data_IF_843280903082
#
_entry.id   IF_843280903082
#
_cell.length_a   1.000
_cell.length_b   1.000
_cell.length_c   1.000
_cell.angle_alpha   90.00
_cell.angle_beta   90.00
_cell.angle_gamma   90.00
#
_symmetry.space_group_name_H-M   'P 1'
#
loop_
_entity.id
_entity.type
_entity.pdbx_description
1 polymer ?
#
# COMPACT_ATOMS: atom_id res chain seq x y z
N UNK A 1 8.35 -5.05 13.43
CA UNK A 1 7.78 -3.52 12.56
C UNK A 1 6.61 -4.10 11.87
N UNK A 2 5.37 -3.89 12.16
CA UNK A 2 4.13 -4.06 11.54
C UNK A 2 3.53 -3.39 10.33
N UNK A 3 4.15 -1.90 10.56
CA UNK A 3 3.72 -0.75 9.18
C UNK A 3 4.77 -0.22 9.27
N UNK A 4 4.96 0.37 7.90
CA UNK A 4 5.52 1.52 7.50
C UNK A 4 4.99 2.54 6.50
N UNK A 5 4.96 3.74 6.71
CA UNK A 5 4.35 4.96 5.22
C UNK A 5 6.02 5.29 4.87
N UNK A 6 5.73 5.46 3.76
CA UNK A 6 7.15 6.60 2.78
C UNK A 6 6.76 6.64 1.78
N UNK A 7 7.39 8.47 1.87
CA UNK A 7 7.47 9.57 0.84
C UNK A 7 8.36 9.91 -0.16
N UNK A 8 7.84 9.59 -1.18
CA UNK A 8 8.93 10.92 -1.88
C UNK A 8 8.28 11.58 -2.53
N UNK A 9 8.87 12.86 -3.06
CA UNK A 9 8.69 14.32 -3.87
C UNK A 9 9.54 14.27 -4.85
N UNK A 10 8.31 14.26 -6.07
CA UNK A 10 8.87 14.56 -7.37
C UNK A 10 9.80 13.25 -7.38
N UNK A 11 9.25 12.08 -7.43
CA UNK A 11 9.94 11.12 -7.77
C UNK A 11 11.09 10.62 -8.47
N UNK A 12 12.15 10.13 -8.42
CA UNK A 12 13.31 9.77 -9.69
C UNK A 12 13.37 8.32 -10.12
N UNK A 13 14.11 8.11 -11.01
CA UNK A 13 13.62 6.86 -12.15
C UNK A 13 13.92 5.47 -10.85
N UNK A 14 15.27 5.80 -10.15
CA UNK A 14 15.31 4.54 -9.18
C UNK A 14 14.06 4.52 -8.06
N UNK A 15 13.52 6.07 -7.78
CA UNK A 15 12.41 5.63 -6.70
C UNK A 15 11.09 4.75 -7.32
N UNK A 16 10.71 5.18 -8.08
CA UNK A 16 9.90 4.16 -9.51
C UNK A 16 10.17 3.02 -9.37
N UNK A 17 11.66 2.90 -10.00
CA UNK A 17 11.88 1.08 -9.79
C UNK A 17 11.53 0.48 -8.26
N UNK A 18 12.07 1.03 -7.69
CA UNK A 18 11.02 0.45 -6.10
C UNK A 18 10.23 0.36 -5.76
N UNK A 19 9.04 1.66 -6.19
CA UNK A 19 7.58 2.12 -6.00
C UNK A 19 6.87 0.63 -6.97
N UNK A 20 7.47 0.85 -8.29
CA UNK A 20 6.70 -0.42 -8.91
C UNK A 20 6.92 -2.06 -8.27
N UNK A 21 8.54 -2.17 -7.87
CA UNK A 21 8.88 -3.53 -7.69
C UNK A 21 7.72 -3.24 -6.03
N UNK A 22 7.84 -2.83 -5.69
CA UNK A 22 7.69 -3.12 -4.12
C UNK A 22 5.46 -3.64 -3.99
N UNK A 23 4.99 -3.32 -4.98
CA UNK A 23 3.87 -3.61 -5.17
C UNK A 23 3.58 -4.82 -6.47
N UNK A 24 4.65 -5.30 -7.24
CA UNK A 24 4.94 -5.71 -8.08
C UNK A 24 4.73 -7.55 -7.18
N UNK A 25 4.07 -8.16 -5.99
CA UNK A 25 4.79 -9.21 -5.28
C UNK A 25 3.39 -10.36 -6.53
N UNK A 26 2.97 -11.78 -5.81
CA UNK A 26 2.41 -12.72 -6.34
C UNK A 26 1.17 -12.20 -6.93
N UNK A 27 0.30 -11.68 -6.25
CA UNK A 27 -1.14 -10.87 -6.93
C UNK A 27 -1.16 -9.15 -6.46
N UNK A 28 -1.10 -8.72 -7.86
CA UNK A 28 -1.59 -7.11 -7.94
C UNK A 28 -2.99 -6.79 -8.07
N UNK A 29 -3.61 -6.01 -7.14
CA UNK A 29 -5.54 -5.13 -7.58
C UNK A 29 -4.37 -3.76 -7.71
N UNK A 30 -5.84 -3.16 -8.73
CA UNK A 30 -6.06 -1.77 -8.60
C UNK A 30 -6.99 -1.60 -7.28
N UNK A 31 -7.28 -0.39 -7.29
CA UNK A 31 -8.26 0.12 -6.60
C UNK A 31 -9.70 -0.19 -7.15
N UNK A 32 -9.79 -0.50 -7.91
CA UNK A 32 -11.39 -1.17 -8.79
C UNK A 32 -11.74 -2.70 -8.02
N UNK A 33 -10.63 -3.11 -7.40
CA UNK A 33 -10.60 -4.58 -7.35
C UNK A 33 -10.42 -5.50 -8.17
N UNK A 34 -10.47 -5.19 -9.61
CA UNK A 34 -9.37 -6.01 -10.49
C UNK A 34 -8.01 -6.11 -10.76
N UNK A 35 -7.44 -7.80 -11.09
CA UNK A 35 -6.33 -8.04 -10.73
C UNK A 35 -5.50 -7.08 -12.37
N UNK A 36 -4.16 -6.29 -11.40
CA UNK A 36 -3.49 -5.62 -12.56
C UNK A 36 -2.31 -6.90 -13.50
N UNK A 37 -2.58 -5.51 -14.68
CA UNK A 37 -1.30 -6.47 -15.59
C UNK A 37 -0.26 -5.59 -15.54
N UNK A 38 0.89 -6.04 -16.71
CA UNK A 38 1.73 -5.38 -16.71
C UNK A 38 1.73 -3.74 -17.53
N UNK A 39 0.40 -3.61 -18.06
CA UNK A 39 -0.41 -1.81 -18.69
C UNK A 39 -0.55 -1.62 -17.33
N UNK A 40 -1.24 -1.74 -16.92
CA UNK A 40 -1.77 -1.16 -15.40
C UNK A 40 -0.13 -0.72 -14.22
N UNK A 41 1.00 -1.59 -14.35
CA UNK A 41 2.15 -1.41 -14.06
C UNK A 41 3.06 -0.24 -14.61
N UNK A 42 2.93 -0.46 -15.82
CA UNK A 42 3.54 0.34 -16.71
C UNK A 42 3.03 1.74 -16.68
N UNK A 43 1.82 1.93 -16.66
CA UNK A 43 0.97 3.26 -16.81
C UNK A 43 1.18 3.57 -15.37
N UNK A 44 0.88 3.10 -14.30
CA UNK A 44 1.20 3.70 -12.86
C UNK A 44 2.60 4.23 -12.59
N UNK A 45 3.53 3.48 -13.11
CA UNK A 45 5.24 3.98 -13.32
C UNK A 45 5.05 5.29 -14.05
N UNK A 46 4.34 5.37 -15.12
CA UNK A 46 4.43 6.64 -16.13
C UNK A 46 3.55 7.67 -15.39
N UNK A 47 2.38 7.52 -14.38
CA UNK A 47 1.92 8.55 -13.74
C UNK A 47 2.98 8.80 -13.03
N UNK A 48 3.77 8.46 -11.91
CA UNK A 48 4.44 8.52 -10.88
C UNK A 48 5.81 8.75 -11.83
N UNK A 49 6.22 9.21 -12.18
CA UNK A 49 7.24 10.26 -13.39
C UNK A 49 6.57 11.57 -13.36
N UNK A 50 5.31 11.65 -13.64
CA UNK A 50 4.57 13.07 -13.50
C UNK A 50 4.89 13.64 -12.03
N UNK A 51 3.82 12.94 -11.28
CA UNK A 51 3.56 13.23 -9.89
C UNK A 51 4.01 14.18 -9.30
N UNK A 52 3.67 15.25 -8.11
CA UNK A 52 4.29 16.04 -7.25
C UNK A 52 4.68 15.00 -6.09
N UNK A 53 3.77 13.84 -5.99
CA UNK A 53 4.30 13.20 -4.03
C UNK A 53 3.97 11.83 -4.68
N UNK A 54 4.29 10.56 -4.27
CA UNK A 54 4.54 8.94 -4.02
C UNK A 54 3.95 8.86 -2.68
N UNK A 55 3.23 7.90 -2.31
CA UNK A 55 2.87 7.43 -1.02
C UNK A 55 3.04 5.81 -1.16
N UNK A 56 3.82 5.38 -0.35
CA UNK A 56 3.54 3.56 -0.20
C UNK A 56 3.76 3.57 1.25
N UNK A 57 2.44 2.74 1.33
CA UNK A 57 2.40 1.68 2.70
C UNK A 57 2.99 0.44 2.55
N UNK A 58 3.61 -0.63 4.26
CA UNK A 58 3.58 -1.90 4.12
C UNK A 58 3.01 -2.55 5.11
N UNK A 59 2.38 -3.06 4.99
CA UNK A 59 1.85 -3.73 6.59
C UNK A 59 1.58 -5.34 6.25
N UNK A 60 2.36 -5.50 7.46
CA UNK A 60 3.16 -6.58 7.76
C UNK A 60 1.91 -7.37 8.97
N UNK A 61 1.74 -8.82 8.25
CA UNK A 61 1.00 -9.49 9.36
C UNK A 61 1.62 -10.53 10.55
N UNK A 62 0.89 -11.13 11.35
CA UNK A 62 1.57 -12.10 12.42
C UNK A 62 1.21 -13.22 12.19
N UNK A 63 -0.20 -13.21 11.42
CA UNK A 63 -0.82 -14.82 11.24
C UNK A 63 -0.62 -14.60 9.32
N UNK A 64 -0.99 -16.20 9.12
CA UNK A 64 -0.49 -16.08 7.37
C UNK A 64 -2.34 -16.49 7.12
N UNK A 65 -2.54 -15.65 6.12
CA UNK A 65 -3.66 -15.15 5.91
C UNK A 65 -3.61 -15.39 4.09
N UNK A 66 -4.70 -15.65 3.61
CA UNK A 66 -4.88 -15.98 2.04
C UNK A 66 -4.41 -14.96 1.00
N UNK A 67 -4.16 -14.84 0.11
CA UNK A 67 -3.85 -13.40 -0.64
C UNK A 67 -3.97 -12.75 -1.68
N UNK A 68 -5.72 -13.00 -1.76
CA UNK A 68 -6.89 -12.59 -2.27
C UNK A 68 -7.48 -12.31 -1.14
N UNK A 69 -7.66 -12.76 -0.23
CA UNK A 69 -8.27 -12.77 1.39
C UNK A 69 -7.30 -11.02 1.89
N UNK A 70 -6.12 -10.77 1.64
CA UNK A 70 -4.93 -10.18 1.81
C UNK A 70 -5.32 -8.64 1.63
N UNK A 71 -5.48 -8.98 -0.07
CA UNK A 71 -5.55 -7.71 -1.01
C UNK A 71 -6.63 -6.92 -1.40
N UNK A 72 -8.01 -7.99 -0.88
CA UNK A 72 -9.34 -7.60 -1.22
C UNK A 72 -9.58 -6.63 -0.26
N UNK A 73 -9.35 -6.97 1.29
CA UNK A 73 -9.49 -6.34 2.67
C UNK A 73 -8.51 -5.01 2.43
N UNK A 74 -7.50 -5.12 2.38
CA UNK A 74 -6.89 -4.09 2.53
C UNK A 74 -7.05 -2.89 1.93
N UNK A 75 -7.24 -3.44 -0.10
CA UNK A 75 -7.95 -2.64 -0.86
C UNK A 75 -9.05 -2.09 -0.94
N UNK A 76 -9.99 -2.26 0.24
CA UNK A 76 -11.46 -1.96 0.68
C UNK A 76 -11.21 -0.80 1.71
N UNK A 77 -10.26 -0.78 2.58
CA UNK A 77 -9.91 0.14 3.81
C UNK A 77 -9.74 1.44 2.83
N UNK A 78 -8.71 0.81 1.61
CA UNK A 78 -8.07 2.10 1.16
C UNK A 78 -9.11 2.51 -0.23
N UNK A 79 -9.72 1.81 -0.46
CA UNK A 79 -11.24 2.47 -1.55
C UNK A 79 -11.80 3.41 -0.56
N UNK A 80 -12.22 2.86 0.84
CA UNK A 80 -13.36 3.73 1.61
C UNK A 80 -12.37 4.81 2.74
N UNK A 81 -11.44 5.28 2.22
CA UNK A 81 -10.56 6.13 2.84
C UNK A 81 -9.29 7.34 2.00
N UNK A 82 -8.96 7.03 0.73
CA UNK A 82 -8.69 7.54 0.00
C UNK A 82 -8.99 7.88 -1.75
N UNK A 83 -8.95 9.43 -2.17
CA UNK A 83 -8.95 9.63 -3.67
C UNK A 83 -8.25 9.97 -4.44
N UNK A 84 -8.00 8.93 -5.16
CA UNK A 84 -6.95 8.60 -6.59
C UNK A 84 -6.87 6.85 -6.49
N UNK A 85 -6.16 6.93 -7.90
CA UNK A 85 -5.63 5.40 -7.98
C UNK A 85 -4.73 5.26 -7.06
N UNK A 86 -4.42 3.69 -6.60
CA UNK A 86 -3.51 2.60 -6.14
C UNK A 86 -3.48 1.75 -6.47
N UNK A 87 -2.45 0.97 -6.33
CA UNK A 87 -1.89 -0.78 -6.42
C UNK A 87 -1.87 -1.47 -5.27
N UNK A 88 -2.48 -2.35 -4.75
CA UNK A 88 -2.38 -3.51 -3.78
C UNK A 88 -1.53 -4.77 -4.15
N UNK A 89 -0.09 -4.65 -3.40
CA UNK A 89 0.27 -5.60 -3.43
C UNK A 89 0.86 -6.77 -2.62
N UNK A 90 0.70 -7.83 -2.94
CA UNK A 90 0.99 -8.67 -1.52
C UNK A 90 2.07 -9.46 -1.99
N UNK A 91 2.82 -10.02 -0.67
CA UNK A 91 4.31 -10.50 -0.94
C UNK A 91 3.92 -11.76 0.30
N UNK A 92 4.89 -12.78 -0.13
CA UNK A 92 4.21 -14.11 0.59
C UNK A 92 5.48 -14.85 0.64
N UNK A 93 6.97 -14.70 0.48
CA UNK A 93 7.96 -15.41 0.14
C UNK A 93 8.57 -15.06 1.47
N UNK A 94 8.33 -14.53 2.22
CA UNK A 94 9.02 -14.18 3.86
C UNK A 94 7.81 -15.01 4.82
N UNK A 95 8.45 -15.56 5.67
CA UNK A 95 7.62 -16.17 7.12
C UNK A 95 6.38 -15.78 7.22
N UNK A 96 6.51 -14.20 7.08
CA UNK A 96 5.08 -13.26 7.38
C UNK A 96 4.60 -13.16 6.11
N UNK A 97 2.99 -12.89 5.93
CA UNK A 97 2.42 -12.15 5.00
C UNK A 97 2.91 -10.51 4.59
N UNK A 98 3.15 -10.05 3.84
CA UNK A 98 3.43 -8.26 3.90
C UNK A 98 2.37 -7.85 2.73
N UNK A 99 1.45 -6.68 3.02
CA UNK A 99 0.59 -6.38 1.72
C UNK A 99 1.51 -4.77 1.52
N UNK A 100 1.67 -4.25 0.42
CA UNK A 100 1.96 -2.84 -0.09
C UNK A 100 0.98 -2.18 -0.74
N UNK A 101 0.54 -1.09 -0.45
CA UNK A 101 0.04 0.00 -1.02
C UNK A 101 0.72 0.89 -1.63
N UNK A 102 0.69 1.22 -3.02
CA UNK A 102 1.09 2.54 -3.50
C UNK A 102 0.20 3.43 -4.21
N UNK A 103 0.72 5.10 -4.05
CA UNK A 103 -0.56 5.66 -4.87
C UNK A 103 0.39 6.81 -4.91
N UNK A 104 0.32 7.59 -5.78
CA UNK A 104 0.32 8.63 -6.48
C UNK A 104 -0.20 10.09 -7.01
N UNK A 105 0.15 11.15 -6.65
CA UNK A 105 -0.72 12.16 -7.16
C UNK A 105 -0.08 13.96 -6.60
N UNK A 106 -0.63 14.64 -6.39
CA UNK A 106 -0.30 15.79 -5.87
C UNK A 106 0.03 15.67 -3.93
N UNK A 107 0.50 16.69 -3.09
CA UNK A 107 0.93 16.49 -2.28
C UNK A 107 0.21 16.43 -1.08
N UNK A 108 -1.21 16.86 -1.93
CA UNK A 108 -2.37 16.80 -0.97
C UNK A 108 -2.93 15.73 -0.95
N UNK A 109 -2.99 14.87 -2.19
CA UNK A 109 -3.43 13.70 -2.06
C UNK A 109 -2.73 12.68 -1.43
N UNK A 110 -1.50 13.06 -1.48
CA UNK A 110 -0.27 11.75 -0.78
C UNK A 110 -0.03 11.91 0.55
N UNK A 111 -0.25 13.06 1.04
CA UNK A 111 0.25 13.53 2.50
C UNK A 111 -0.78 12.63 3.30
N UNK A 112 -0.02 12.20 4.36
CA UNK A 112 -0.97 11.75 5.77
C UNK A 112 -0.09 12.00 7.25
N UNK A 113 -1.02 13.01 7.85
CA UNK A 113 -0.18 13.23 9.26
C UNK A 113 -0.16 11.89 10.13
N UNK A 114 -0.32 11.84 11.73
CA UNK A 114 -0.17 10.73 12.48
C UNK A 114 -1.24 9.96 12.21
N UNK A 115 -2.22 11.46 12.91
CA UNK A 115 -3.37 10.66 13.00
C UNK A 115 -4.42 10.08 11.85
N UNK A 116 -3.81 10.78 10.73
CA UNK A 116 -4.59 9.69 9.29
C UNK A 116 -3.78 8.45 9.47
N UNK A 117 -2.39 8.66 9.90
CA UNK A 117 -1.57 6.90 9.80
C UNK A 117 -2.60 6.00 10.50
N UNK A 118 -3.00 6.76 12.19
CA UNK A 118 -3.74 5.98 12.99
C UNK A 118 -4.66 5.46 12.48
N UNK A 119 -5.73 6.12 11.98
CA UNK A 119 -7.24 6.02 11.79
C UNK A 119 -6.98 4.87 10.25
N UNK A 120 -6.25 4.91 9.31
CA UNK A 120 -5.80 3.90 8.21
C UNK A 120 -5.38 2.51 9.08
N UNK A 121 -4.46 2.78 10.00
CA UNK A 121 -3.87 1.24 10.48
C UNK A 121 -5.30 0.81 11.24
N UNK A 122 -5.39 1.01 12.14
CA UNK A 122 -6.80 0.77 12.79
C UNK A 122 -7.79 -0.17 12.03
N UNK A 123 -8.42 0.80 10.52
CA UNK A 123 -9.36 0.57 9.61
C UNK A 123 -8.59 -0.88 8.68
N UNK A 124 -7.24 -1.12 8.88
CA UNK A 124 -6.88 -2.59 8.49
C UNK A 124 -7.18 -3.47 8.93
N UNK A 125 -6.26 -3.12 10.60
CA UNK A 125 -6.63 -4.60 11.95
C UNK A 125 -8.12 -4.60 11.85
N UNK A 126 -9.00 -3.88 11.51
CA UNK A 126 -10.59 -3.98 11.79
C UNK A 126 -10.94 -5.03 10.72
N UNK A 127 -10.16 -5.33 9.69
CA UNK A 127 -10.86 -6.80 8.94
C UNK A 127 -9.88 -7.32 9.35
N UNK A 128 -9.36 -7.94 9.88
CA UNK A 128 -8.76 -9.31 10.36
C UNK A 128 -8.63 -9.28 12.15
N UNK A 129 -9.44 -10.35 12.21
CA UNK A 129 -9.29 -11.05 13.64
C UNK A 129 -7.95 -11.67 14.13
N UNK A 130 -7.54 -10.93 15.13
CA UNK A 130 -6.23 -11.45 16.04
C UNK A 130 -5.30 -10.55 15.53
N UNK A 131 -5.13 -9.97 14.63
CA UNK A 131 -4.07 -9.36 14.00
C UNK A 131 -3.09 -8.01 14.77
N UNK A 132 -2.77 -7.78 15.29
CA UNK A 132 -1.82 -6.55 15.45
C UNK A 132 -0.82 -6.07 14.86
N UNK A 133 -1.51 -4.69 14.01
CA UNK A 133 -0.76 -3.55 13.48
C UNK A 133 0.26 -2.88 14.02
N UNK A 134 0.95 -3.37 14.98
CA UNK A 134 2.06 -2.43 16.23
C UNK A 134 2.42 -0.86 15.51
N UNK A 135 1.86 -0.62 16.17
CA UNK A 135 1.60 0.82 16.78
C UNK A 135 2.83 1.24 17.42
N UNK A 136 3.11 2.62 16.73
CA UNK A 136 4.31 2.56 17.61
C UNK A 136 4.04 3.69 18.62
N UNK A 137 3.73 2.57 19.83
CA UNK A 137 3.92 3.60 21.16
C UNK A 137 5.06 3.52 21.95
N UNK A 138 5.66 5.06 21.85
CA UNK A 138 6.75 5.25 22.34
C UNK A 138 7.19 4.39 23.51
N UNK A 139 8.91 3.92 23.46
CA UNK A 139 9.88 3.56 24.45
C UNK A 139 10.88 4.19 24.36
#
# INVERSE_FOLDING_TARGET
MNYRTTYVRNPGPDDLGKLVNYVAGELVLRGSGLRADQRDLDGFRAAAYNCEMSRQHMFAFEHHHDHEELAQRVRLVFRDQMDGDFLVGVHTDTDTNHVHVAQVGTTEQCYMDTDDIEQLRSAVVDRFHGESIGTGGMA
#
